data_IF_699724443998
#
_entry.id   IF_699724443998
#
_cell.length_a   1.000
_cell.length_b   1.000
_cell.length_c   1.000
_cell.angle_alpha   90.00
_cell.angle_beta   90.00
_cell.angle_gamma   90.00
#
_symmetry.space_group_name_H-M   'P 1'
#
loop_
_entity.id
_entity.type
_entity.pdbx_description
1 polymer ?
#
# COMPACT_ATOMS: atom_id res chain seq x y z
N UNK A 1 -26.52 27.34 3.82
CA UNK A 1 -25.40 26.93 3.73
C UNK A 1 -25.45 27.31 1.88
N UNK A 2 -26.14 26.47 1.04
CA UNK A 2 -26.46 26.91 -0.36
C UNK A 2 -26.74 27.98 -0.76
N UNK A 3 -27.46 28.64 -0.92
CA UNK A 3 -28.17 29.74 -1.05
C UNK A 3 -27.55 30.72 -1.88
N UNK A 4 -26.44 30.86 -0.63
CA UNK A 4 -25.32 32.24 -0.62
C UNK A 4 -24.16 31.95 -1.46
N UNK A 5 -24.29 30.66 -2.06
CA UNK A 5 -22.94 29.95 -2.84
C UNK A 5 -23.10 29.25 -4.65
N UNK A 6 -24.50 30.01 -4.49
CA UNK A 6 -25.54 29.40 -5.91
C UNK A 6 -24.21 29.63 -7.24
N UNK A 7 -23.65 29.07 -8.32
CA UNK A 7 -23.18 29.36 -9.03
C UNK A 7 -21.41 29.89 -8.63
N UNK A 8 -21.15 29.56 -7.77
CA UNK A 8 -19.85 29.93 -6.93
C UNK A 8 -19.20 28.60 -6.58
N UNK A 9 -17.38 28.43 -7.08
CA UNK A 9 -16.41 27.78 -6.41
C UNK A 9 -16.45 27.18 -4.96
N UNK A 10 -17.01 26.34 -4.57
CA UNK A 10 -16.57 25.89 -2.46
C UNK A 10 -15.69 25.08 -2.63
N UNK A 11 -15.44 24.62 -1.57
CA UNK A 11 -14.83 23.95 -0.69
C UNK A 11 -14.87 23.79 0.56
N UNK A 12 -15.62 22.63 1.04
CA UNK A 12 -16.11 22.33 2.62
C UNK A 12 -15.22 21.97 3.03
N UNK A 13 -14.84 22.69 4.20
CA UNK A 13 -13.74 22.03 5.15
C UNK A 13 -13.95 21.58 6.57
N UNK A 14 -13.61 20.16 6.98
CA UNK A 14 -13.64 19.92 8.02
C UNK A 14 -12.52 20.46 8.98
N UNK A 15 -13.59 21.02 10.17
CA UNK A 15 -12.90 21.86 11.18
C UNK A 15 -12.72 21.19 12.81
N UNK A 16 -12.23 21.55 13.49
CA UNK A 16 -12.46 20.97 14.84
C UNK A 16 -11.46 22.48 15.58
N UNK A 17 -12.74 23.20 16.59
CA UNK A 17 -12.30 24.61 16.95
C UNK A 17 -12.08 24.27 18.48
N UNK A 18 -11.15 23.70 18.17
CA UNK A 18 -9.57 23.56 19.58
C UNK A 18 -8.28 23.11 18.87
N UNK A 19 -8.01 23.94 20.03
CA UNK A 19 -6.15 24.42 19.43
C UNK A 19 -5.13 24.26 20.68
N UNK A 20 -4.33 23.30 20.47
CA UNK A 20 -4.56 21.66 19.16
C UNK A 20 -5.41 21.02 19.63
N UNK A 21 -6.23 20.37 18.61
CA UNK A 21 -7.66 19.46 18.62
C UNK A 21 -6.30 17.97 19.10
N UNK A 22 -7.43 17.58 20.25
CA UNK A 22 -6.54 16.08 21.08
C UNK A 22 -6.70 15.22 20.07
N UNK A 23 -6.23 14.41 19.22
CA UNK A 23 -5.98 13.39 18.07
C UNK A 23 -7.26 12.47 18.22
N UNK A 24 -7.87 12.60 19.98
CA UNK A 24 -9.12 11.66 19.91
C UNK A 24 -10.47 12.59 19.60
N UNK A 25 -10.82 13.91 19.58
CA UNK A 25 -11.33 14.52 19.25
C UNK A 25 -11.50 14.97 17.38
N UNK A 26 -10.35 14.78 17.00
CA UNK A 26 -10.05 15.02 15.40
C UNK A 26 -11.36 14.57 14.43
N UNK A 27 -11.95 13.16 14.60
CA UNK A 27 -12.94 12.51 14.19
C UNK A 27 -12.89 12.60 12.61
N UNK A 28 -11.56 11.99 11.85
CA UNK A 28 -12.02 12.41 10.49
C UNK A 28 -12.61 11.61 9.76
N UNK A 29 -13.34 11.11 10.10
CA UNK A 29 -14.06 10.19 10.00
C UNK A 29 -15.46 10.80 9.15
N UNK A 30 -15.97 11.63 9.30
CA UNK A 30 -16.66 13.02 9.69
C UNK A 30 -16.29 13.24 7.95
N UNK A 31 -15.54 13.47 7.65
CA UNK A 31 -15.08 13.32 5.92
C UNK A 31 -16.16 12.95 4.89
N UNK A 32 -15.86 11.20 5.36
CA UNK A 32 -17.14 10.60 4.84
C UNK A 32 -18.35 10.75 4.57
N UNK A 33 -18.88 11.63 5.65
CA UNK A 33 -20.00 11.74 6.09
C UNK A 33 -20.49 13.08 5.26
N UNK A 34 -19.28 13.44 5.25
CA UNK A 34 -19.34 15.47 4.46
C UNK A 34 -19.54 14.80 2.94
N UNK A 35 -18.70 13.86 2.54
CA UNK A 35 -18.58 13.74 0.83
C UNK A 35 -19.76 13.01 0.71
N UNK A 36 -20.80 12.08 1.46
CA UNK A 36 -22.00 11.64 1.27
C UNK A 36 -23.12 12.64 0.45
N UNK A 37 -23.41 13.50 2.10
CA UNK A 37 -23.86 14.55 2.08
C UNK A 37 -23.95 15.91 0.74
N UNK A 38 -22.70 16.01 0.50
CA UNK A 38 -22.21 16.98 -0.51
C UNK A 38 -21.27 16.20 -1.53
N UNK A 39 -21.55 15.26 -2.44
CA UNK A 39 -21.14 14.87 -3.26
C UNK A 39 -20.51 15.68 -4.46
N UNK A 40 -21.05 16.66 -4.54
CA UNK A 40 -20.85 17.96 -6.24
C UNK A 40 -19.48 18.90 -5.58
N UNK A 41 -19.24 18.77 -4.07
CA UNK A 41 -18.51 19.84 -3.49
C UNK A 41 -17.34 19.21 -3.20
N UNK A 42 -16.33 20.28 -3.31
CA UNK A 42 -14.77 19.94 -2.88
C UNK A 42 -14.20 19.74 -1.42
N UNK A 43 -13.86 18.65 -0.55
CA UNK A 43 -13.68 18.42 0.32
C UNK A 43 -12.49 18.71 0.80
N UNK A 44 -11.97 19.94 1.98
CA UNK A 44 -11.06 20.14 2.60
C UNK A 44 -10.70 19.91 4.45
N UNK A 45 -9.55 19.74 4.90
CA UNK A 45 -9.82 19.95 5.84
C UNK A 45 -8.27 21.13 6.70
N UNK A 46 -9.39 21.79 7.82
CA UNK A 46 -8.14 22.59 8.36
C UNK A 46 -7.94 22.22 9.55
N UNK A 47 -6.62 21.96 10.15
CA UNK A 47 -5.60 21.15 10.46
C UNK A 47 -5.51 21.91 11.68
N UNK A 48 -6.20 21.36 13.33
CA UNK A 48 -5.83 21.94 14.82
C UNK A 48 -4.75 21.13 15.46
N UNK A 49 -4.66 20.02 14.75
CA UNK A 49 -3.84 19.19 15.62
C UNK A 49 -2.07 19.32 15.22
N UNK A 50 -1.31 18.41 16.09
CA UNK A 50 0.22 18.81 15.71
C UNK A 50 0.61 17.51 15.12
N UNK A 51 1.61 18.07 14.26
CA UNK A 51 1.88 17.17 13.54
C UNK A 51 1.43 16.75 12.45
N UNK A 52 1.74 16.00 10.90
CA UNK A 52 1.40 15.95 9.62
C UNK A 52 0.61 14.52 9.80
N UNK A 53 0.11 13.65 10.80
CA UNK A 53 -0.75 12.28 10.78
C UNK A 53 -1.86 12.51 10.34
N UNK A 54 -2.50 13.62 10.87
CA UNK A 54 -3.79 13.52 10.14
C UNK A 54 -4.23 14.19 9.36
N UNK A 55 -3.34 15.13 8.41
CA UNK A 55 -3.42 15.71 7.22
C UNK A 55 -3.71 14.59 6.09
N UNK A 56 -2.38 13.39 6.32
CA UNK A 56 -2.09 12.28 5.17
C UNK A 56 -3.80 11.46 5.49
N UNK A 57 -3.94 11.12 6.80
CA UNK A 57 -4.87 10.77 7.17
C UNK A 57 -5.95 11.37 5.81
N UNK A 58 -6.46 12.71 6.08
CA UNK A 58 -7.41 13.23 5.76
C UNK A 58 -7.58 13.27 4.30
N UNK A 59 -6.17 13.37 3.80
CA UNK A 59 -6.21 13.38 2.36
C UNK A 59 -6.42 11.89 1.94
N UNK A 60 -6.26 10.52 2.82
CA UNK A 60 -6.77 9.49 2.54
C UNK A 60 -8.51 9.26 2.52
N UNK A 61 -9.13 9.97 3.29
CA UNK A 61 -10.50 10.36 3.51
C UNK A 61 -10.98 11.26 2.41
N UNK A 62 -10.29 11.56 0.93
CA UNK A 62 -11.17 12.52 0.27
C UNK A 62 -10.74 13.97 0.59
N UNK A 63 -9.96 14.59 1.70
CA UNK A 63 -9.63 15.50 1.20
C UNK A 63 -8.03 16.05 0.72
N UNK A 64 -8.82 17.47 -0.04
CA UNK A 64 -7.46 17.82 -1.56
C UNK A 64 -7.52 19.23 -1.20
N UNK A 65 -7.90 20.30 -0.03
CA UNK A 65 -7.61 21.37 0.52
C UNK A 65 -7.14 21.09 1.49
N UNK A 66 -6.30 22.19 2.13
CA UNK A 66 -5.76 21.61 3.52
C UNK A 66 -4.98 23.12 3.69
N UNK A 67 -5.48 23.49 5.46
CA UNK A 67 -5.29 24.64 5.78
C UNK A 67 -4.50 24.12 7.14
N UNK A 68 -3.13 24.84 7.32
CA UNK A 68 -2.52 25.12 8.99
C UNK A 68 -2.16 26.25 9.16
N UNK A 69 -2.66 26.05 10.80
CA UNK A 69 -1.50 27.39 11.31
C UNK A 69 0.03 27.68 11.31
N UNK A 70 0.46 28.72 10.80
CA UNK A 70 1.82 28.98 11.03
C UNK A 70 2.71 29.92 11.62
N UNK A 71 3.55 29.84 11.73
CA UNK A 71 4.48 30.38 12.16
C UNK A 71 5.81 30.57 12.36
N UNK A 72 6.25 31.88 12.48
CA UNK A 72 8.10 31.73 12.25
C UNK A 72 8.59 31.70 13.66
N UNK A 73 8.06 31.85 14.69
CA UNK A 73 8.38 31.58 15.86
C UNK A 73 7.42 31.53 16.96
N UNK A 74 7.39 30.94 17.97
CA UNK A 74 6.50 29.97 18.53
C UNK A 74 6.50 30.80 19.76
N UNK A 75 7.16 32.13 20.02
CA UNK A 75 7.46 32.52 21.42
C UNK A 75 6.99 34.20 20.64
N UNK A 76 6.38 33.95 19.44
CA UNK A 76 5.70 35.73 19.13
C UNK A 76 4.41 35.82 20.11
N UNK A 77 4.17 36.75 19.89
CA UNK A 77 2.77 37.17 20.74
C UNK A 77 1.63 37.12 20.00
N UNK A 78 1.13 36.56 21.00
CA UNK A 78 -0.09 36.35 20.03
C UNK A 78 -0.75 34.79 20.80
N UNK A 79 -2.43 34.48 20.50
CA UNK A 79 -2.66 33.28 20.96
C UNK A 79 -2.49 32.25 20.15
N UNK A 80 -2.58 32.03 18.83
CA UNK A 80 -1.87 31.13 17.98
C UNK A 80 -0.83 30.44 17.47
N UNK A 81 0.71 31.38 18.42
CA UNK A 81 1.88 30.99 17.82
C UNK A 81 2.01 29.81 18.05
N UNK A 82 2.01 29.60 19.19
CA UNK A 82 2.52 28.39 20.52
C UNK A 82 2.10 26.83 19.59
N UNK A 83 1.05 26.76 19.17
CA UNK A 83 0.83 25.63 18.72
C UNK A 83 1.31 25.30 17.44
N UNK A 84 1.36 26.29 16.65
CA UNK A 84 1.40 26.65 14.98
C UNK A 84 2.59 25.96 14.47
N UNK A 85 2.52 25.18 13.37
CA UNK A 85 3.89 24.71 12.58
C UNK A 85 4.64 25.75 12.25
N UNK A 86 5.93 25.87 12.69
CA UNK A 86 7.31 26.17 12.19
C UNK A 86 7.28 25.81 10.84
N UNK A 87 8.51 26.68 9.93
CA UNK A 87 9.04 26.15 8.47
C UNK A 87 9.59 24.84 8.48
N UNK A 88 9.79 24.33 9.41
CA UNK A 88 10.53 22.55 9.22
C UNK A 88 9.25 22.05 9.77
N UNK A 89 8.08 21.88 10.62
CA UNK A 89 7.29 21.68 10.77
C UNK A 89 5.78 21.58 10.46
N UNK A 90 5.66 22.81 8.71
CA UNK A 90 5.01 23.19 7.80
C UNK A 90 5.50 22.35 6.72
N UNK A 91 6.89 21.93 6.55
CA UNK A 91 7.78 20.89 6.11
C UNK A 91 7.46 19.85 5.76
N UNK A 92 7.62 19.05 7.00
CA UNK A 92 6.95 17.91 7.10
C UNK A 92 5.49 17.64 6.88
N UNK A 93 4.91 18.52 7.26
CA UNK A 93 3.37 18.66 7.10
C UNK A 93 2.38 18.32 5.26
N UNK A 94 3.35 19.55 4.88
CA UNK A 94 3.43 18.90 3.50
C UNK A 94 3.83 18.01 2.90
N UNK A 95 4.98 17.19 3.46
CA UNK A 95 5.53 16.19 2.69
C UNK A 95 4.67 15.28 2.54
N UNK A 96 4.29 14.69 4.07
CA UNK A 96 3.25 13.79 5.10
C UNK A 96 2.01 13.90 4.17
N UNK A 97 1.39 14.91 3.67
CA UNK A 97 0.66 14.88 2.27
C UNK A 97 0.57 14.68 1.14
N UNK A 98 2.01 14.79 0.70
CA UNK A 98 2.32 14.91 -0.98
C UNK A 98 2.72 13.06 -0.48
N UNK A 99 3.60 12.16 0.10
CA UNK A 99 3.73 11.46 0.47
C UNK A 99 2.07 9.93 0.43
N UNK A 100 1.45 10.58 1.21
CA UNK A 100 0.19 10.12 1.17
C UNK A 100 -0.71 9.95 -0.55
N UNK A 101 -0.43 10.98 -0.98
CA UNK A 101 -1.30 10.75 -2.48
C UNK A 101 -0.17 9.95 -3.23
N UNK A 102 0.81 9.71 -3.11
CA UNK A 102 1.75 8.67 -3.63
C UNK A 102 1.80 7.45 -3.35
N UNK A 103 1.68 6.94 -2.40
CA UNK A 103 1.29 5.56 -1.07
C UNK A 103 -0.03 5.28 -1.81
N UNK A 104 -1.64 6.41 -1.90
CA UNK A 104 -2.44 5.58 -2.59
C UNK A 104 -2.31 5.00 -3.64
N UNK A 105 -1.97 5.48 -4.56
CA UNK A 105 -1.17 4.93 -5.88
C UNK A 105 -2.66 4.62 -6.87
N UNK A 106 -2.54 3.30 -7.32
CA UNK A 106 -3.37 2.75 -8.54
C UNK A 106 -4.25 1.51 -7.53
N UNK A 107 -5.20 1.76 -7.75
CA UNK A 107 -6.43 0.83 -7.15
C UNK A 107 -5.87 -0.99 -7.66
N UNK A 108 -5.47 -0.87 -8.93
CA UNK A 108 -5.38 -1.84 -9.87
C UNK A 108 -4.22 -3.08 -8.85
N UNK A 109 -4.94 -4.37 -8.79
CA UNK A 109 -4.28 -5.15 -7.88
C UNK A 109 -3.19 -6.26 -9.12
N UNK A 110 -1.83 -5.27 -8.86
CA UNK A 110 -0.82 -6.21 -9.66
C UNK A 110 0.26 -5.99 -9.34
N UNK A 111 1.12 -6.98 -9.31
CA UNK A 111 3.33 -7.16 -8.83
C UNK A 111 3.01 -5.24 -9.17
N UNK A 112 4.19 -4.99 -8.32
CA UNK A 112 5.17 -3.76 -9.05
C UNK A 112 5.91 -4.58 -10.00
N UNK A 113 7.05 -3.22 -10.16
CA UNK A 113 8.00 -4.06 -11.38
C UNK A 113 9.14 -4.71 -10.58
N UNK A 114 9.58 -4.23 -9.35
CA UNK A 114 10.11 -5.00 -8.24
C UNK A 114 9.68 -6.21 -7.88
N UNK A 115 8.40 -6.54 -8.12
CA UNK A 115 7.68 -7.43 -7.47
C UNK A 115 8.13 -8.88 -8.50
N UNK A 116 7.91 -8.25 -10.10
CA UNK A 116 7.98 -8.91 -10.91
C UNK A 116 9.19 -9.71 -11.19
N UNK A 117 10.53 -8.94 -10.68
CA UNK A 117 11.61 -9.52 -10.55
C UNK A 117 11.85 -10.88 -9.89
N UNK A 118 11.12 -10.51 -8.55
CA UNK A 118 10.84 -11.38 -6.67
C UNK A 118 10.23 -12.47 -7.43
N UNK A 119 8.98 -12.35 -8.07
CA UNK A 119 8.26 -13.50 -8.47
C UNK A 119 8.81 -14.99 -9.12
N UNK A 120 10.33 -14.57 -10.09
CA UNK A 120 10.83 -15.99 -9.99
C UNK A 120 11.74 -16.92 -8.92
N UNK A 121 12.28 -15.12 -8.70
CA UNK A 121 13.29 -15.95 -7.11
C UNK A 121 12.19 -16.75 -6.19
N UNK A 122 11.18 -16.03 -5.82
CA UNK A 122 10.53 -16.26 -4.13
C UNK A 122 9.08 -17.63 -4.99
N UNK A 123 9.40 -17.95 -6.25
CA UNK A 123 8.31 -18.92 -6.50
C UNK A 123 9.45 -19.96 -6.22
N UNK A 124 8.45 -21.69 -5.86
CA UNK A 124 8.98 -22.84 -5.97
C UNK A 124 8.77 -23.25 -7.15
N UNK A 125 9.39 -24.93 -7.51
CA UNK A 125 9.33 -25.16 -8.87
C UNK A 125 9.39 -26.62 -8.00
N UNK A 126 8.83 -27.77 -8.65
CA UNK A 126 9.36 -29.01 -8.29
C UNK A 126 10.75 -29.62 -8.92
N UNK A 127 11.50 -30.11 -7.76
CA UNK A 127 12.80 -30.19 -7.89
C UNK A 127 12.98 -31.43 -7.50
N UNK A 128 14.15 -32.00 -8.27
CA UNK A 128 14.87 -33.35 -7.97
C UNK A 128 15.35 -33.06 -6.88
N UNK A 129 15.24 -34.00 -5.73
CA UNK A 129 16.03 -34.00 -4.33
C UNK A 129 17.47 -35.04 -4.24
N UNK A 130 17.42 -36.07 -5.36
CA UNK A 130 18.31 -37.00 -5.78
C UNK A 130 18.33 -37.78 -6.94
N UNK A 131 19.65 -37.97 -7.27
CA UNK A 131 19.90 -38.66 -8.37
C UNK A 131 18.75 -39.62 -9.11
N UNK A 132 17.76 -39.36 -10.44
CA UNK A 132 17.21 -40.46 -10.76
C UNK A 132 17.49 -40.98 -11.86
N UNK A 133 17.42 -42.28 -12.01
CA UNK A 133 17.30 -43.23 -13.25
C UNK A 133 16.36 -43.13 -14.18
N UNK A 134 16.78 -43.31 -15.63
CA UNK A 134 15.23 -43.54 -16.57
C UNK A 134 14.60 -44.84 -16.09
N UNK A 135 12.95 -44.69 -16.19
CA UNK A 135 12.08 -45.43 -15.36
C UNK A 135 11.98 -45.22 -13.97
N UNK A 136 12.95 -44.65 -13.40
CA UNK A 136 12.26 -44.22 -11.70
C UNK A 136 10.96 -43.75 -11.34
N UNK A 137 10.25 -43.98 -10.60
CA UNK A 137 8.75 -43.28 -10.29
C UNK A 137 9.47 -42.01 -9.50
N UNK A 138 8.63 -41.13 -9.94
CA UNK A 138 8.22 -39.86 -8.61
C UNK A 138 8.08 -40.30 -7.37
N UNK A 139 8.21 -39.84 -6.44
CA UNK A 139 7.61 -39.91 -5.20
C UNK A 139 8.46 -38.71 -4.37
N UNK A 140 7.97 -39.03 -3.32
CA UNK A 140 8.28 -37.30 -1.94
C UNK A 140 9.42 -37.46 -1.68
N UNK A 141 10.35 -38.81 -1.85
CA UNK A 141 11.58 -38.96 -1.47
C UNK A 141 12.14 -38.38 -2.55
N UNK A 142 12.10 -38.31 -3.59
CA UNK A 142 13.46 -38.41 -4.79
C UNK A 142 13.05 -36.58 -5.35
N UNK A 143 11.44 -36.05 -5.06
CA UNK A 143 11.16 -34.82 -5.81
C UNK A 143 10.80 -33.89 -4.80
N UNK A 144 10.99 -32.37 -4.66
CA UNK A 144 9.62 -32.09 -3.90
C UNK A 144 9.89 -30.29 -4.32
N UNK A 145 8.96 -29.51 -3.70
CA UNK A 145 9.50 -28.17 -3.57
C UNK A 145 10.66 -27.06 -3.52
N UNK A 146 11.42 -26.94 -4.42
CA UNK A 146 12.33 -25.46 -4.10
C UNK A 146 12.13 -24.23 -4.57
N UNK A 147 13.00 -23.73 -4.64
CA UNK A 147 13.55 -22.10 -5.42
C UNK A 147 14.56 -22.69 -6.14
N UNK A 148 14.52 -21.75 -7.82
CA UNK A 148 13.39 -20.67 -7.93
C UNK A 148 12.42 -21.04 -8.33
N UNK A 149 11.43 -20.42 -9.40
CA UNK A 149 9.73 -20.92 -9.71
C UNK A 149 9.67 -20.78 -11.20
N UNK A 150 11.36 -21.03 -11.89
CA UNK A 150 10.90 -21.36 -13.01
C UNK A 150 10.89 -22.38 -14.11
N UNK A 151 10.78 -23.69 -13.11
CA UNK A 151 10.39 -25.21 -13.31
C UNK A 151 8.76 -24.97 -13.11
N UNK A 152 8.32 -26.43 -13.04
CA UNK A 152 7.05 -26.99 -12.97
C UNK A 152 6.43 -26.84 -11.81
N UNK A 153 5.44 -25.97 -11.85
CA UNK A 153 4.95 -25.02 -10.56
C UNK A 153 5.03 -26.47 -9.66
N UNK A 154 4.02 -25.99 -8.17
CA UNK A 154 3.51 -26.66 -7.22
C UNK A 154 2.96 -27.48 -7.48
N UNK A 155 1.64 -26.69 -7.94
CA UNK A 155 0.22 -26.87 -8.62
C UNK A 155 0.16 -28.54 -9.14
N UNK A 156 1.12 -28.69 -9.80
CA UNK A 156 1.56 -30.30 -10.35
C UNK A 156 2.08 -31.17 -9.91
N UNK A 157 2.28 -31.05 -8.38
CA UNK A 157 2.97 -31.73 -7.76
C UNK A 157 2.44 -33.31 -7.95
N UNK A 158 0.67 -33.16 -7.60
CA UNK A 158 0.58 -34.84 -7.67
C UNK A 158 0.17 -35.24 -8.63
N UNK A 159 0.13 -34.61 -9.67
CA UNK A 159 -0.10 -34.82 -11.39
C UNK A 159 1.38 -35.41 -11.64
N UNK A 160 2.87 -35.35 -11.29
CA UNK A 160 3.95 -35.50 -10.96
C UNK A 160 3.99 -37.03 -10.20
N UNK A 161 3.73 -37.16 -8.74
CA UNK A 161 3.59 -38.28 -8.44
C UNK A 161 3.26 -39.45 -8.77
N UNK A 162 4.07 -40.50 -9.11
CA UNK A 162 3.68 -41.53 -9.62
C UNK A 162 4.11 -41.96 -10.95
N UNK A 163 4.45 -41.04 -11.68
CA UNK A 163 5.14 -41.15 -13.01
C UNK A 163 6.28 -41.90 -12.96
N UNK A 164 6.66 -42.03 -14.00
CA UNK A 164 8.31 -42.72 -14.05
C UNK A 164 9.11 -41.02 -15.22
N UNK A 165 10.52 -40.99 -14.80
CA UNK A 165 11.41 -40.15 -15.37
C UNK A 165 11.76 -40.84 -16.60
N UNK A 166 11.67 -40.05 -17.61
CA UNK A 166 12.04 -40.65 -19.23
C UNK A 166 13.81 -40.54 -19.78
N UNK A 167 14.53 -40.01 -18.34
CA UNK A 167 15.56 -39.94 -18.59
C UNK A 167 16.38 -39.43 -17.48
N UNK A 168 17.84 -39.70 -17.35
CA UNK A 168 18.56 -39.39 -16.25
C UNK A 168 17.83 -38.36 -16.20
N UNK A 169 18.02 -37.53 -14.51
CA UNK A 169 17.75 -36.32 -13.82
C UNK A 169 19.23 -36.31 -12.70
N UNK A 170 19.43 -35.42 -12.25
CA UNK A 170 20.48 -34.84 -11.67
C UNK A 170 19.87 -33.92 -10.71
N UNK A 171 20.16 -34.25 -8.98
CA UNK A 171 19.84 -34.09 -8.03
C UNK A 171 19.72 -31.93 -8.23
N UNK A 172 19.11 -31.56 -8.05
CA UNK A 172 18.93 -29.70 -8.18
C UNK A 172 18.16 -29.54 -9.66
N UNK A 173 17.70 -30.30 -10.41
CA UNK A 173 17.20 -30.24 -11.67
C UNK A 173 15.57 -29.88 -11.89
N UNK A 174 15.20 -28.68 -12.02
CA UNK A 174 13.81 -28.09 -12.23
C UNK A 174 13.44 -28.88 -13.20
N UNK A 175 11.76 -29.58 -12.88
CA UNK A 175 11.12 -30.75 -13.72
C UNK A 175 10.65 -29.68 -14.59
N UNK A 176 10.21 -29.96 -15.99
CA UNK A 176 9.44 -30.02 -17.10
C UNK A 176 8.42 -31.13 -17.44
N UNK A 177 7.33 -30.95 -18.10
CA UNK A 177 6.72 -31.92 -18.95
C UNK A 177 8.00 -32.91 -19.57
N UNK A 178 8.43 -32.40 -20.08
CA UNK A 178 9.54 -33.29 -21.25
C UNK A 178 10.01 -34.44 -20.32
N UNK A 179 10.64 -33.93 -19.22
CA UNK A 179 10.90 -35.40 -18.11
C UNK A 179 10.28 -36.19 -17.68
N UNK A 180 9.14 -36.50 -17.91
CA UNK A 180 8.40 -37.22 -17.48
C UNK A 180 7.33 -38.22 -18.46
N UNK A 181 6.29 -39.09 -17.87
CA UNK A 181 6.21 -39.85 -19.02
C UNK A 181 4.70 -40.34 -18.32
#
# INVERSE_FOLDING_TARGET
VTGAMEGKPVVLMLCTSQYPTPVADVNLSKLKTLAAAFPNLVLGFSDHTQGPLAAAIAYGLGAVVFEKHFTLDHQLPGPDHWFSEDPNGARKWISAIRDAHLMLGSPLIRPTIAEQDMKVLARRSITVLKDITPGEIFSNINIGLRRPGNGLPPIHLDDVLGRVAKHSLQKGTLLSWEDIS
#
